data_IF_228620378834
#
_entry.id   IF_228620378834
#
_cell.length_a   1.000
_cell.length_b   1.000
_cell.length_c   1.000
_cell.angle_alpha   90.00
_cell.angle_beta   90.00
_cell.angle_gamma   90.00
#
_symmetry.space_group_name_H-M   'P 1'
#
loop_
_entity.id
_entity.type
_entity.pdbx_description
1 polymer ?
#
# COMPACT_ATOMS: atom_id res chain seq x y z
N UNK A 1 -37.23 -3.80 -35.14
CA UNK A 1 -35.83 -4.15 -35.54
C UNK A 1 -34.59 -4.10 -34.43
N UNK A 2 -34.41 -2.60 -34.05
CA UNK A 2 -33.19 -2.57 -32.95
C UNK A 2 -33.63 -3.28 -32.42
N UNK A 3 -33.96 -3.80 -31.34
CA UNK A 3 -34.28 -4.08 -30.24
C UNK A 3 -33.71 -6.01 -30.38
N UNK A 4 -33.57 -6.66 -31.72
CA UNK A 4 -33.16 -7.93 -31.75
C UNK A 4 -31.87 -7.70 -32.11
N UNK A 5 -30.98 -6.79 -32.83
CA UNK A 5 -29.80 -7.05 -33.07
C UNK A 5 -28.52 -6.58 -31.52
N UNK A 6 -29.38 -6.19 -30.88
CA UNK A 6 -28.76 -5.85 -29.24
C UNK A 6 -28.70 -7.09 -28.73
N UNK A 7 -29.90 -8.01 -28.62
CA UNK A 7 -29.38 -9.47 -28.03
C UNK A 7 -28.39 -10.19 -28.52
N UNK A 8 -28.26 -10.18 -29.78
CA UNK A 8 -27.39 -11.08 -30.52
C UNK A 8 -25.84 -10.58 -30.19
N UNK A 9 -25.93 -9.61 -29.78
CA UNK A 9 -24.37 -8.90 -29.34
C UNK A 9 -24.33 -9.52 -27.98
N UNK A 10 -25.32 -9.22 -26.96
CA UNK A 10 -25.04 -9.96 -25.56
C UNK A 10 -24.57 -10.72 -25.27
N UNK A 11 -24.79 -12.12 -26.19
CA UNK A 11 -24.35 -13.42 -26.10
C UNK A 11 -23.16 -13.92 -26.46
N UNK A 12 -22.15 -13.39 -27.12
CA UNK A 12 -21.30 -13.69 -27.75
C UNK A 12 -20.40 -12.53 -26.83
N UNK A 13 -20.22 -12.19 -25.75
CA UNK A 13 -19.38 -11.16 -24.85
C UNK A 13 -19.17 -11.94 -23.39
N UNK A 14 -20.19 -12.97 -23.50
CA UNK A 14 -20.07 -13.79 -21.98
C UNK A 14 -19.29 -14.99 -21.96
N UNK A 15 -18.50 -15.41 -23.19
CA UNK A 15 -17.75 -16.58 -23.45
C UNK A 15 -15.91 -16.33 -22.84
N UNK A 16 -16.34 -14.84 -23.67
CA UNK A 16 -14.45 -14.65 -23.77
C UNK A 16 -13.99 -13.99 -22.17
N UNK A 17 -14.97 -13.60 -21.31
CA UNK A 17 -14.62 -13.75 -19.63
C UNK A 17 -14.01 -14.29 -18.85
N UNK A 18 -14.28 -15.82 -19.02
CA UNK A 18 -13.84 -17.04 -18.44
C UNK A 18 -12.55 -17.25 -18.75
N UNK A 19 -12.11 -17.24 -19.77
CA UNK A 19 -10.79 -17.49 -20.39
C UNK A 19 -9.63 -16.47 -19.87
N UNK A 20 -10.02 -15.58 -20.01
CA UNK A 20 -9.51 -14.04 -19.52
C UNK A 20 -8.96 -13.95 -17.93
N UNK A 21 -10.11 -14.35 -17.57
CA UNK A 21 -9.62 -14.57 -15.75
C UNK A 21 -9.00 -15.58 -15.31
N UNK A 22 -8.84 -16.71 -16.03
CA UNK A 22 -7.43 -17.21 -15.13
C UNK A 22 -6.08 -16.86 -15.58
N UNK A 23 -5.83 -15.94 -16.60
CA UNK A 23 -4.76 -15.59 -17.46
C UNK A 23 -4.28 -14.60 -16.08
N UNK A 24 -5.10 -13.63 -15.44
CA UNK A 24 -5.46 -12.54 -14.24
C UNK A 24 -4.70 -13.28 -13.09
N UNK A 25 -5.10 -14.34 -12.62
CA UNK A 25 -4.35 -15.46 -11.68
C UNK A 25 -2.83 -15.89 -11.77
N UNK A 26 -2.84 -15.76 -12.92
CA UNK A 26 -1.23 -16.22 -13.74
C UNK A 26 -0.08 -15.21 -13.67
N UNK A 27 -0.49 -13.99 -13.50
CA UNK A 27 0.26 -13.02 -13.37
C UNK A 27 0.67 -12.96 -11.66
N UNK A 28 -0.16 -13.05 -10.77
CA UNK A 28 -0.02 -12.96 -9.64
C UNK A 28 1.63 -13.70 -9.26
N UNK A 29 1.64 -15.41 -9.50
CA UNK A 29 2.65 -16.37 -9.40
C UNK A 29 4.05 -15.42 -9.92
N UNK A 30 4.21 -15.26 -11.11
CA UNK A 30 5.06 -14.61 -11.86
C UNK A 30 5.90 -13.20 -11.11
N UNK A 31 5.12 -12.33 -11.12
CA UNK A 31 4.98 -11.22 -10.05
C UNK A 31 5.73 -11.49 -8.77
N UNK A 32 5.31 -12.35 -8.07
CA UNK A 32 5.65 -12.68 -6.79
C UNK A 32 7.28 -13.55 -6.70
N UNK A 33 7.52 -14.06 -8.08
CA UNK A 33 8.19 -14.90 -8.36
C UNK A 33 9.41 -13.85 -8.47
N UNK A 34 9.33 -13.15 -9.36
CA UNK A 34 10.19 -11.65 -9.92
C UNK A 34 10.58 -10.67 -8.37
N UNK A 35 9.55 -10.09 -7.66
CA UNK A 35 9.73 -9.74 -6.12
C UNK A 35 10.87 -10.64 -5.39
N UNK A 36 11.14 -11.59 -5.51
CA UNK A 36 11.22 -12.57 -4.78
C UNK A 36 13.10 -12.64 -5.39
N UNK A 37 13.02 -12.90 -6.61
CA UNK A 37 14.30 -13.03 -7.26
C UNK A 37 15.23 -11.23 -7.46
N UNK A 38 14.56 -9.93 -7.00
CA UNK A 38 14.97 -9.19 -6.86
C UNK A 38 15.51 -8.57 -5.61
N UNK A 39 14.70 -9.31 -4.66
CA UNK A 39 14.93 -9.31 -3.30
C UNK A 39 16.37 -9.80 -2.65
N UNK A 40 16.28 -11.31 -3.03
CA UNK A 40 17.42 -12.33 -3.17
C UNK A 40 18.73 -11.53 -4.23
N UNK A 41 18.68 -11.01 -5.94
CA UNK A 41 19.77 -10.49 -5.78
C UNK A 41 20.10 -8.99 -4.88
N UNK A 42 19.16 -8.06 -4.41
CA UNK A 42 19.94 -6.89 -3.92
C UNK A 42 20.24 -7.21 -2.83
N UNK A 43 20.18 -8.46 -1.99
CA UNK A 43 20.76 -8.89 -0.61
C UNK A 43 21.97 -9.55 -0.70
N UNK A 44 21.94 -10.00 -1.72
CA UNK A 44 23.29 -10.70 -2.26
C UNK A 44 23.85 -9.56 -2.79
N UNK A 45 23.87 -8.92 -3.79
CA UNK A 45 24.50 -7.65 -4.42
C UNK A 45 24.95 -6.66 -3.07
N UNK A 46 24.06 -6.25 -2.15
CA UNK A 46 24.24 -5.25 -1.03
C UNK A 46 25.64 -6.26 0.03
N UNK A 47 25.85 -7.37 0.18
CA UNK A 47 26.58 -8.24 0.97
C UNK A 47 27.95 -8.22 -0.13
N UNK A 48 27.71 -8.25 -1.22
CA UNK A 48 29.03 -7.86 -2.35
C UNK A 48 29.73 -7.13 -2.38
N UNK A 49 28.96 -5.84 -2.17
CA UNK A 49 29.54 -4.44 -2.18
C UNK A 49 30.11 -3.46 -0.94
N UNK A 50 29.22 -4.20 -0.04
CA UNK A 50 29.22 -3.67 1.71
C UNK A 50 30.13 -4.39 2.40
N UNK A 51 29.89 -5.95 2.51
CA UNK A 51 30.25 -6.84 3.18
C UNK A 51 30.99 -8.19 3.04
N UNK A 52 31.29 -8.33 1.95
CA UNK A 52 32.13 -9.56 0.99
C UNK A 52 33.22 -9.88 1.86
N UNK A 53 34.32 -8.59 2.38
CA UNK A 53 35.69 -9.52 3.19
C UNK A 53 35.26 -10.06 4.63
N UNK A 54 34.00 -9.63 5.18
CA UNK A 54 33.77 -9.56 6.22
C UNK A 54 32.65 -10.95 6.36
N UNK A 55 32.15 -11.52 5.47
CA UNK A 55 31.24 -12.46 5.44
C UNK A 55 32.02 -13.72 5.11
N UNK A 56 33.12 -13.31 4.36
CA UNK A 56 34.50 -14.65 3.81
C UNK A 56 35.27 -14.97 5.04
N UNK A 57 35.45 -13.68 5.64
CA UNK A 57 36.58 -14.24 6.79
C UNK A 57 36.15 -14.79 8.13
N UNK A 58 34.93 -14.02 8.66
CA UNK A 58 34.35 -14.31 9.77
C UNK A 58 32.87 -15.27 9.55
N UNK A 59 32.24 -15.59 8.59
CA UNK A 59 30.85 -16.45 8.18
C UNK A 59 29.92 -15.24 7.94
N UNK A 60 28.98 -15.15 8.31
CA UNK A 60 27.82 -14.91 7.44
C UNK A 60 26.96 -14.38 8.72
N UNK A 61 27.08 -15.12 9.58
CA UNK A 61 26.25 -14.66 10.79
C UNK A 61 26.96 -14.05 11.77
N UNK A 62 28.17 -13.60 11.51
CA UNK A 62 29.08 -12.75 12.41
C UNK A 62 28.57 -11.27 12.75
N UNK A 63 28.57 -10.90 14.13
CA UNK A 63 27.83 -9.77 14.35
C UNK A 63 26.60 -9.65 14.67
N UNK A 64 25.73 -10.95 14.20
CA UNK A 64 24.31 -10.94 14.82
C UNK A 64 24.45 -10.84 16.11
N UNK A 65 23.44 -9.53 16.89
CA UNK A 65 23.39 -8.97 18.10
C UNK A 65 22.03 -9.86 18.30
N UNK A 66 21.37 -9.76 20.23
CA UNK A 66 20.05 -9.83 20.46
C UNK A 66 19.47 -9.10 19.65
N UNK A 67 19.33 -7.70 19.59
CA UNK A 67 19.00 -6.53 18.68
C UNK A 67 19.05 -6.58 17.28
N UNK A 68 20.05 -7.19 16.31
CA UNK A 68 19.62 -7.77 14.85
C UNK A 68 18.06 -8.72 14.92
N UNK A 69 18.41 -9.22 15.60
CA UNK A 69 17.22 -10.64 16.12
C UNK A 69 15.88 -10.18 16.24
N UNK A 70 15.72 -9.04 16.87
CA UNK A 70 14.78 -8.37 17.39
C UNK A 70 14.01 -7.29 15.93
N UNK A 71 15.04 -6.88 15.69
CA UNK A 71 14.92 -6.09 14.04
C UNK A 71 14.12 -6.57 13.30
N UNK A 72 15.53 -8.21 12.73
CA UNK A 72 14.16 -9.20 11.94
C UNK A 72 12.76 -9.41 11.85
N UNK A 73 12.51 -9.97 13.37
CA UNK A 73 11.33 -10.11 14.13
C UNK A 73 10.48 -9.30 13.94
N UNK A 74 10.40 -7.87 14.30
CA UNK A 74 9.84 -6.26 14.21
C UNK A 74 9.31 -6.26 12.62
N UNK A 75 10.33 -6.12 11.58
CA UNK A 75 10.35 -6.44 10.20
C UNK A 75 9.47 -7.10 9.71
N UNK A 76 9.42 -8.66 10.29
CA UNK A 76 8.48 -9.12 9.84
C UNK A 76 6.84 -9.95 10.71
N UNK A 77 7.01 -9.16 11.59
CA UNK A 77 5.60 -8.56 12.68
C UNK A 77 5.19 -7.87 11.63
N UNK A 78 5.71 -6.40 11.27
CA UNK A 78 4.88 -5.50 10.42
C UNK A 78 4.69 -6.02 9.16
N UNK A 79 5.34 -6.83 8.16
CA UNK A 79 4.74 -7.37 7.05
C UNK A 79 3.07 -8.42 7.56
N UNK A 80 3.44 -8.97 8.49
CA UNK A 80 2.36 -9.69 9.08
C UNK A 80 0.97 -8.91 8.87
N UNK A 81 1.36 -7.88 10.12
CA UNK A 81 0.25 -6.87 10.59
C UNK A 81 -0.36 -6.39 9.23
N UNK A 82 0.31 -5.68 8.34
CA UNK A 82 -0.35 -5.26 6.93
C UNK A 82 -0.76 -6.18 5.79
N UNK A 83 -0.65 -7.60 6.14
CA UNK A 83 -1.05 -8.78 5.59
C UNK A 83 -2.51 -8.88 6.30
N UNK A 84 -2.68 -8.77 7.64
CA UNK A 84 -3.74 -8.81 8.11
C UNK A 84 -5.02 -7.67 7.80
N UNK A 85 -4.19 -6.48 7.92
CA UNK A 85 -5.22 -5.39 7.90
C UNK A 85 -5.36 -5.07 6.20
N UNK A 86 -4.63 -5.81 5.22
CA UNK A 86 -5.55 -6.23 3.98
C UNK A 86 -6.62 -7.22 3.82
N UNK A 87 -6.29 -7.72 4.85
CA UNK A 87 -7.62 -9.00 5.10
C UNK A 87 -8.76 -8.38 5.59
N UNK A 88 -8.50 -7.66 6.36
CA UNK A 88 -9.83 -7.10 7.50
C UNK A 88 -10.54 -5.82 7.49
N UNK A 89 -9.28 -5.18 6.84
CA UNK A 89 -10.02 -3.53 6.34
C UNK A 89 -9.92 -3.13 5.06
N UNK A 90 -10.78 -1.90 4.93
CA UNK A 90 -11.23 -1.44 4.18
C UNK A 90 -9.55 -0.83 3.14
N UNK A 91 -9.01 -0.78 2.12
CA UNK A 91 -8.02 -0.67 1.59
C UNK A 91 -7.90 0.98 1.31
N UNK A 92 -9.13 2.08 1.40
CA UNK A 92 -8.62 3.34 1.71
C UNK A 92 -8.60 3.73 3.58
N UNK A 93 -9.25 2.85 4.51
CA UNK A 93 -8.86 3.18 5.64
C UNK A 93 -7.35 3.14 6.42
N UNK A 94 -6.88 1.86 5.44
CA UNK A 94 -5.20 1.79 5.63
C UNK A 94 -4.29 2.68 5.18
N UNK A 95 -4.66 3.49 4.13
CA UNK A 95 -3.55 4.32 3.45
C UNK A 95 -4.38 5.72 4.21
N UNK A 96 -5.19 6.00 4.73
CA UNK A 96 -5.71 6.92 5.42
C UNK A 96 -4.59 6.80 7.17
N UNK A 97 -4.77 6.06 7.92
CA UNK A 97 -4.01 5.08 8.45
C UNK A 97 -2.37 5.26 8.57
N UNK A 98 -1.98 5.07 7.45
CA UNK A 98 -0.62 5.13 6.84
C UNK A 98 -0.27 6.33 7.07
N UNK A 99 -1.20 7.39 6.30
CA UNK A 99 -0.71 8.71 6.50
C UNK A 99 -0.65 9.36 7.52
N UNK A 100 -1.64 9.28 8.55
CA UNK A 100 -1.35 9.73 9.88
C UNK A 100 -0.67 9.44 10.43
N UNK A 101 0.33 8.24 10.53
CA UNK A 101 0.73 7.10 11.28
C UNK A 101 2.07 8.00 10.88
N UNK A 102 2.25 8.38 9.21
CA UNK A 102 3.34 8.75 8.78
C UNK A 102 3.91 10.22 9.38
N UNK A 103 2.82 11.40 9.78
CA UNK A 103 2.98 12.88 10.42
C UNK A 103 2.78 12.57 11.81
N UNK A 104 2.32 11.73 12.57
CA UNK A 104 2.81 11.63 14.25
C UNK A 104 4.21 11.49 14.25
N UNK A 105 4.86 10.42 13.44
CA UNK A 105 6.29 10.01 13.77
C UNK A 105 7.07 10.89 13.14
N UNK A 106 6.83 11.71 12.58
CA UNK A 106 7.80 13.29 12.11
C UNK A 106 7.82 13.81 13.18
N UNK A 107 6.13 14.29 13.75
CA UNK A 107 6.36 15.28 15.13
C UNK A 107 6.91 14.67 16.25
N UNK A 108 7.30 13.19 16.36
CA UNK A 108 8.05 12.43 17.35
C UNK A 108 9.31 12.70 17.12
N UNK A 109 9.61 12.07 16.05
CA UNK A 109 11.11 12.63 15.97
C UNK A 109 11.83 13.46 16.28
N UNK A 110 10.78 14.57 15.76
CA UNK A 110 11.99 16.31 16.20
C UNK A 110 12.06 16.18 17.79
N UNK A 111 10.95 15.50 18.21
CA UNK A 111 10.87 16.00 20.31
C UNK A 111 12.01 15.24 20.82
N UNK A 112 11.71 13.70 20.04
CA UNK A 112 12.75 12.68 20.77
C UNK A 112 14.07 12.60 20.51
N UNK A 113 14.59 12.82 19.11
CA UNK A 113 15.49 12.52 18.74
C UNK A 113 16.33 13.93 17.95
N UNK A 114 15.54 15.33 18.40
CA UNK A 114 16.42 16.77 18.26
C UNK A 114 16.29 16.50 16.69
N UNK A 115 15.84 15.77 15.46
CA UNK A 115 16.35 15.54 14.26
C UNK A 115 16.13 17.15 13.88
N UNK A 116 16.69 17.58 12.81
CA UNK A 116 16.82 18.84 11.83
C UNK A 116 16.33 18.23 11.25
N UNK A 117 14.88 19.12 10.80
CA UNK A 117 14.06 18.45 9.90
C UNK A 117 14.58 18.89 8.73
N UNK A 118 14.83 18.15 7.56
CA UNK A 118 15.05 17.97 6.17
C UNK A 118 14.10 18.90 5.02
N UNK A 119 14.95 19.51 4.07
CA UNK A 119 13.42 20.00 2.97
C UNK A 119 13.08 18.95 2.45
N UNK A 120 13.20 17.95 2.21
CA UNK A 120 12.58 16.66 1.53
C UNK A 120 11.43 16.10 2.68
N UNK A 121 11.17 16.12 3.76
CA UNK A 121 10.14 16.13 4.81
C UNK A 121 9.37 16.90 4.74
N UNK A 122 10.05 18.16 5.14
CA UNK A 122 9.28 19.26 5.14
C UNK A 122 7.99 19.06 3.58
N UNK A 123 8.30 19.11 2.53
CA UNK A 123 8.06 19.32 1.06
C UNK A 123 6.92 17.33 1.27
N UNK A 124 7.54 16.26 2.01
CA UNK A 124 6.66 15.34 2.14
C UNK A 124 5.75 16.03 2.81
N UNK A 125 5.78 16.08 4.05
CA UNK A 125 4.48 16.12 5.03
C UNK A 125 3.51 17.39 4.75
N UNK A 126 3.69 18.67 3.65
CA UNK A 126 2.85 19.52 3.65
C UNK A 126 1.56 18.83 2.23
N UNK A 127 2.89 18.07 1.20
CA UNK A 127 1.49 17.34 0.46
C UNK A 127 0.79 16.14 1.02
N UNK A 128 1.29 15.65 1.83
CA UNK A 128 0.44 14.56 2.81
C UNK A 128 -0.45 15.57 3.52
N UNK A 129 -0.13 16.46 3.84
CA UNK A 129 -1.39 17.36 4.35
C UNK A 129 -2.40 18.21 3.70
N UNK A 130 -2.00 18.54 2.34
CA UNK A 130 -3.02 18.68 1.34
C UNK A 130 -3.57 17.78 0.92
N UNK A 131 -3.27 16.84 0.35
CA UNK A 131 -4.14 15.56 0.26
C UNK A 131 -5.23 14.93 1.37
N UNK A 132 -4.36 14.75 2.95
CA UNK A 132 -5.92 14.66 3.26
C UNK A 132 -6.81 15.64 3.38
N UNK A 133 -6.38 16.78 3.58
CA UNK A 133 -7.29 18.47 3.67
C UNK A 133 -8.59 18.24 2.59
N UNK A 134 -7.78 17.98 1.11
CA UNK A 134 -8.92 17.60 0.23
C UNK A 134 -9.34 16.66 0.17
N UNK A 135 -9.39 15.50 0.71
CA UNK A 135 -10.19 14.33 1.06
C UNK A 135 -11.31 14.30 1.90
N UNK A 136 -11.03 14.94 2.88
CA UNK A 136 -11.82 15.45 4.14
C UNK A 136 -13.01 16.04 3.35
N UNK A 137 -12.86 17.52 2.31
CA UNK A 137 -14.08 18.20 2.07
C UNK A 137 -14.55 17.30 0.94
N UNK A 138 -14.30 16.50 -0.11
CA UNK A 138 -14.68 15.66 -1.18
C UNK A 138 -15.88 15.00 -0.46
N UNK A 139 -15.03 14.09 1.18
CA UNK A 139 -16.27 13.37 2.25
C UNK A 139 -17.68 14.36 2.15
N UNK A 140 -17.06 15.06 2.86
CA UNK A 140 -18.50 16.29 3.27
C UNK A 140 -18.98 17.05 1.98
N UNK A 141 -18.41 17.07 1.07
CA UNK A 141 -19.38 17.37 -0.15
C UNK A 141 -20.37 16.07 -0.57
N UNK A 142 -20.07 15.19 -0.49
CA UNK A 142 -20.94 13.81 -0.85
C UNK A 142 -22.02 13.81 -0.15
N UNK A 143 -21.89 13.88 1.72
CA UNK A 143 -22.88 13.73 2.26
C UNK A 143 -24.00 14.70 2.31
N UNK A 144 -23.35 15.91 1.99
CA UNK A 144 -24.43 16.85 1.79
C UNK A 144 -25.20 17.04 0.62
N UNK A 145 -24.49 16.41 -0.21
CA UNK A 145 -25.52 16.40 -1.88
C UNK A 145 -26.12 14.62 -1.47
N UNK A 146 -25.73 13.87 -0.88
CA UNK A 146 -26.62 12.58 -0.69
C UNK A 146 -27.85 13.47 0.64
N UNK A 147 -27.97 14.39 1.38
CA UNK A 147 -28.73 14.54 2.07
C UNK A 147 -29.76 15.33 1.83
N UNK A 148 -29.01 16.70 0.44
CA UNK A 148 -30.30 17.05 -0.13
C UNK A 148 -30.85 16.49 -0.93
N UNK A 149 -30.39 15.33 -1.90
CA UNK A 149 -31.09 14.41 -2.45
C UNK A 149 -32.05 13.81 -1.64
N UNK A 150 -31.99 13.06 -0.40
CA UNK A 150 -32.96 12.50 1.13
C UNK A 150 -34.10 13.40 0.96
N UNK A 151 -33.91 14.33 1.23
CA UNK A 151 -34.53 16.13 1.43
C UNK A 151 -35.83 15.94 0.14
N UNK A 152 -34.96 16.19 -0.98
CA UNK A 152 -36.15 16.31 -1.94
C UNK A 152 -37.18 15.27 -2.50
N UNK A 153 -36.47 13.90 -1.80
CA UNK A 153 -37.72 12.72 -2.33
C UNK A 153 -38.37 12.78 -1.16
N UNK A 154 -37.89 13.19 -0.31
CA UNK A 154 -38.99 12.75 1.49
C UNK A 154 -39.87 14.25 1.10
N UNK A 155 -39.71 15.42 0.02
CA UNK A 155 -40.84 15.77 -0.06
C UNK A 155 -41.95 15.59 -1.13
N UNK A 156 -41.44 14.74 -1.86
CA UNK A 156 -42.52 14.60 -3.11
C UNK A 156 -43.13 13.30 -2.89
N UNK A 157 -42.91 12.62 -1.58
CA UNK A 157 -43.91 11.47 -1.16
C UNK A 157 -44.79 11.57 0.12
#
# INVERSE_FOLDING_TARGET
MKLVSTQFQQHSTSSRTYCSSDRVLQTSLPGWLMAVVMALLSGFAGVYTEDFDAVVNNGFFHGYTFITVCMILNHALSGIAVSMVMKFADNIVKVYATSVAMLLTGIVSVFLFGFNLSLAFFLGTTVVSVSVYLHSIGSFAKLQAMLAQIRTERVQA
#
